data_IF_014630821650
#
_entry.id   IF_014630821650
#
_cell.length_a   1.000
_cell.length_b   1.000
_cell.length_c   1.000
_cell.angle_alpha   90.00
_cell.angle_beta   90.00
_cell.angle_gamma   90.00
#
_symmetry.space_group_name_H-M   'P 1'
#
loop_
_entity.id
_entity.type
_entity.pdbx_description
1 polymer ?
#
# COMPACT_ATOMS: atom_id res chain seq x y z
N UNK A 1 -47.94 41.50 33.94
CA UNK A 1 -46.64 41.92 34.45
C UNK A 1 -45.74 41.69 32.88
N UNK A 2 -45.50 43.53 32.90
CA UNK A 2 -44.69 43.95 32.11
C UNK A 2 -43.65 44.98 32.68
N UNK A 3 -42.77 44.89 32.39
CA UNK A 3 -41.76 46.36 32.17
C UNK A 3 -40.68 46.43 31.49
N UNK A 4 -41.01 47.14 30.60
CA UNK A 4 -39.70 47.20 29.59
C UNK A 4 -39.48 48.92 29.49
N UNK A 5 -38.30 48.94 29.73
CA UNK A 5 -37.86 49.96 29.20
C UNK A 5 -36.43 50.87 29.96
N UNK A 6 -35.47 50.99 28.82
CA UNK A 6 -34.49 51.93 29.31
C UNK A 6 -33.26 50.91 29.30
N UNK A 7 -31.99 51.10 28.87
CA UNK A 7 -31.66 52.37 28.67
C UNK A 7 -29.84 52.70 27.51
N UNK A 8 -30.03 53.22 26.60
CA UNK A 8 -29.22 53.68 25.68
C UNK A 8 -27.72 54.29 26.12
N UNK A 9 -26.29 54.03 25.88
CA UNK A 9 -25.64 54.19 26.15
C UNK A 9 -24.36 53.46 25.74
N UNK A 10 -23.92 53.89 23.98
CA UNK A 10 -22.92 54.84 23.52
C UNK A 10 -21.82 54.88 24.07
N UNK A 11 -20.35 54.34 23.17
CA UNK A 11 -19.25 55.01 23.20
C UNK A 11 -17.74 54.15 23.88
N UNK A 12 -17.17 53.54 23.21
CA UNK A 12 -16.08 53.87 22.50
C UNK A 12 -15.12 52.75 22.42
N UNK A 13 -14.01 53.09 21.32
CA UNK A 13 -13.35 52.19 20.64
C UNK A 13 -11.80 52.42 21.36
N UNK A 14 -11.65 50.99 21.54
CA UNK A 14 -9.84 50.48 21.53
C UNK A 14 -9.51 49.48 20.00
N UNK A 15 -8.73 50.47 19.16
CA UNK A 15 -7.94 50.05 18.86
C UNK A 15 -6.63 49.05 19.47
N UNK A 16 -6.93 47.23 19.11
CA UNK A 16 -6.21 46.49 20.14
C UNK A 16 -5.87 45.43 18.59
N UNK A 17 -4.46 45.53 18.35
CA UNK A 17 -3.81 44.95 17.35
C UNK A 17 -3.67 43.18 18.29
N UNK A 18 -4.68 42.43 17.76
CA UNK A 18 -3.82 40.84 17.98
C UNK A 18 -3.38 40.54 17.20
N UNK A 19 -1.90 39.99 17.47
CA UNK A 19 -1.39 39.32 16.65
C UNK A 19 -1.93 37.93 16.65
N UNK A 20 -2.82 37.89 15.47
CA UNK A 20 -3.07 36.24 15.60
C UNK A 20 -1.93 36.27 14.60
N UNK A 21 -1.22 35.21 15.22
CA UNK A 21 -0.18 34.73 14.69
C UNK A 21 -1.32 33.52 13.45
N UNK A 22 -1.08 32.98 12.80
CA UNK A 22 -1.37 32.31 12.20
C UNK A 22 -0.63 30.83 12.62
N UNK A 23 -0.75 30.30 13.41
CA UNK A 23 -0.69 28.93 13.44
C UNK A 23 0.26 28.23 12.15
N UNK A 24 0.90 28.26 11.78
CA UNK A 24 1.82 27.66 10.82
C UNK A 24 1.40 25.98 11.23
N UNK A 25 0.10 25.68 10.25
CA UNK A 25 -0.40 24.20 11.10
C UNK A 25 1.19 22.91 10.48
N UNK A 26 1.76 22.57 11.32
CA UNK A 26 2.39 21.56 11.10
C UNK A 26 1.87 20.79 10.02
N UNK A 27 2.02 20.73 8.44
CA UNK A 27 1.72 19.86 7.14
C UNK A 27 2.19 18.72 8.09
N UNK A 28 0.78 17.64 8.89
CA UNK A 28 1.05 16.38 9.13
C UNK A 28 1.43 15.90 8.20
N UNK A 29 2.41 15.48 7.33
CA UNK A 29 2.86 14.95 6.25
C UNK A 29 2.48 13.00 6.68
N UNK A 30 0.85 12.88 6.41
CA UNK A 30 1.08 11.03 6.79
C UNK A 30 1.94 10.70 6.51
N UNK A 31 2.39 9.56 7.59
CA UNK A 31 3.90 8.43 7.00
C UNK A 31 3.31 8.07 5.90
N UNK A 32 4.09 8.40 4.77
CA UNK A 32 4.21 7.14 3.67
C UNK A 32 4.68 5.69 3.96
N UNK A 33 3.61 5.17 4.04
CA UNK A 33 3.38 3.41 4.29
C UNK A 33 4.76 2.93 4.01
N UNK A 34 5.48 2.32 5.03
CA UNK A 34 6.68 1.48 4.33
C UNK A 34 5.92 0.03 4.11
N UNK A 35 7.24 0.17 2.40
CA UNK A 35 6.63 -1.23 1.75
C UNK A 35 8.09 -1.64 1.56
N UNK A 36 8.20 -3.08 2.24
CA UNK A 36 9.88 -3.92 1.97
C UNK A 36 8.88 -5.11 1.04
N UNK A 37 10.39 -5.61 0.22
CA UNK A 37 9.67 -6.42 -0.49
C UNK A 37 10.65 -7.43 0.26
N UNK A 38 9.76 -8.46 0.32
CA UNK A 38 10.19 -10.14 1.18
C UNK A 38 11.03 -10.96 0.02
N UNK A 39 10.47 -10.89 -0.87
CA UNK A 39 11.24 -11.87 -2.34
C UNK A 39 10.65 -11.60 -3.57
N UNK A 40 11.27 -11.82 -4.46
CA UNK A 40 10.92 -12.14 -6.03
C UNK A 40 11.19 -13.72 -6.45
N UNK A 41 10.01 -14.07 -6.41
CA UNK A 41 9.72 -15.13 -6.54
C UNK A 41 9.31 -15.65 -8.27
N UNK A 42 9.99 -16.55 -9.19
CA UNK A 42 9.53 -16.49 -10.74
C UNK A 42 9.60 -18.36 -10.76
N UNK A 43 8.78 -18.42 -11.46
CA UNK A 43 8.24 -19.65 -11.98
C UNK A 43 8.24 -19.34 -13.99
N UNK A 44 8.70 -20.43 -14.75
CA UNK A 44 8.96 -20.88 -16.13
C UNK A 44 7.44 -21.17 -16.51
N UNK A 45 6.54 -20.62 -17.79
CA UNK A 45 5.10 -20.65 -18.10
C UNK A 45 4.31 -21.06 -17.11
N UNK A 46 4.07 -20.40 -15.66
CA UNK A 46 3.38 -20.85 -14.58
C UNK A 46 2.08 -20.04 -14.99
N UNK A 47 2.02 -19.06 -15.84
CA UNK A 47 0.50 -18.34 -15.87
C UNK A 47 0.62 -17.12 -15.04
N UNK A 48 -0.61 -17.00 -14.68
CA UNK A 48 -0.98 -15.62 -14.02
C UNK A 48 -1.02 -14.39 -14.99
N UNK A 49 -1.24 -13.24 -14.30
CA UNK A 49 -1.69 -12.02 -15.00
C UNK A 49 -1.11 -10.63 -14.10
N UNK A 50 -0.37 -9.55 -14.51
CA UNK A 50 0.80 -9.03 -14.64
C UNK A 50 -0.17 -8.19 -13.48
N UNK A 51 -0.54 -7.94 -12.34
CA UNK A 51 -1.14 -6.64 -11.70
C UNK A 51 -0.64 -5.44 -10.98
N UNK A 52 -1.17 -4.60 -11.07
CA UNK A 52 -0.62 -2.93 -10.91
C UNK A 52 -0.62 -2.67 -9.07
N UNK A 53 -1.78 -3.24 -8.82
CA UNK A 53 -2.43 -3.72 -7.53
C UNK A 53 -1.95 -4.86 -6.76
N UNK A 54 -1.42 -4.90 -5.37
CA UNK A 54 -0.71 -5.78 -4.85
C UNK A 54 -2.35 -6.61 -3.95
N UNK A 55 -2.08 -8.07 -3.78
CA UNK A 55 -3.32 -8.75 -3.51
C UNK A 55 -2.70 -9.01 -1.75
N UNK A 56 -3.81 -8.24 -1.03
CA UNK A 56 -3.77 -8.89 0.17
C UNK A 56 -3.43 -10.21 0.73
N UNK A 57 -2.71 -10.66 1.75
CA UNK A 57 -2.71 -12.13 1.93
C UNK A 57 -2.56 -12.16 3.56
N UNK A 58 -3.48 -12.02 4.34
CA UNK A 58 -3.58 -11.55 6.00
C UNK A 58 -3.66 -13.06 6.41
N UNK A 59 -3.74 -14.20 5.67
CA UNK A 59 -3.81 -15.41 6.40
C UNK A 59 -3.44 -16.79 5.64
N UNK A 60 -2.82 -17.74 6.14
CA UNK A 60 -2.53 -19.12 5.30
C UNK A 60 -3.26 -18.93 4.08
N UNK A 61 -4.96 -19.06 4.46
CA UNK A 61 -5.91 -19.52 3.26
C UNK A 61 -6.07 -18.41 2.19
N UNK A 62 -5.59 -17.05 2.40
CA UNK A 62 -4.93 -16.32 1.48
C UNK A 62 -4.05 -16.36 0.96
N UNK A 63 -3.04 -16.67 1.32
CA UNK A 63 -1.89 -17.32 0.49
C UNK A 63 -2.13 -18.25 -0.15
N UNK A 64 -2.71 -19.19 0.34
CA UNK A 64 -3.45 -20.53 -0.80
C UNK A 64 -4.01 -20.40 -1.58
N UNK A 65 -4.91 -19.44 -1.70
CA UNK A 65 -5.70 -19.09 -2.67
C UNK A 65 -4.83 -18.34 -3.94
N UNK A 66 -4.11 -17.05 -3.39
CA UNK A 66 -3.49 -16.62 -3.76
C UNK A 66 -2.73 -17.54 -4.76
N UNK A 67 -2.02 -18.20 -4.10
CA UNK A 67 -1.04 -19.78 -4.97
C UNK A 67 -1.46 -20.47 -6.30
N UNK A 68 -2.78 -20.83 -5.68
CA UNK A 68 -3.96 -21.32 -6.40
C UNK A 68 -3.81 -20.85 -8.05
N UNK A 69 -3.80 -19.84 -8.37
CA UNK A 69 -4.08 -19.02 -9.30
C UNK A 69 -3.23 -19.37 -10.63
N UNK A 70 -1.84 -19.68 -9.98
CA UNK A 70 -0.52 -20.51 -11.13
C UNK A 70 -1.13 -21.87 -11.79
N UNK A 71 -0.56 -22.26 -12.81
CA UNK A 71 -0.98 -23.17 -13.83
C UNK A 71 -0.10 -24.76 -13.29
N UNK A 72 1.50 -24.02 -12.64
CA UNK A 72 2.13 -25.23 -11.96
C UNK A 72 2.32 -24.94 -10.88
N UNK A 73 2.64 -25.99 -9.75
CA UNK A 73 2.71 -26.25 -8.62
C UNK A 73 3.94 -25.82 -7.91
N UNK A 74 5.12 -25.64 -8.97
CA UNK A 74 6.21 -25.06 -8.75
C UNK A 74 5.84 -23.36 -7.90
N UNK A 75 5.94 -22.46 -8.79
CA UNK A 75 5.98 -21.38 -8.40
C UNK A 75 5.06 -21.19 -7.17
N UNK A 76 3.28 -21.72 -7.04
CA UNK A 76 2.47 -22.02 -6.03
C UNK A 76 2.89 -22.23 -5.13
N UNK A 77 4.20 -23.46 -4.95
CA UNK A 77 4.78 -24.03 -3.68
C UNK A 77 5.59 -22.93 -3.29
N UNK A 78 6.10 -22.36 -4.24
CA UNK A 78 7.53 -20.91 -3.85
C UNK A 78 6.89 -19.83 -3.18
N UNK A 79 5.64 -19.63 -3.29
CA UNK A 79 4.89 -18.73 -2.92
C UNK A 79 4.58 -18.41 -1.39
N UNK A 80 3.64 -19.99 -1.19
CA UNK A 80 3.47 -21.10 -0.33
C UNK A 80 4.53 -20.60 0.89
N UNK A 81 5.88 -21.32 0.65
CA UNK A 81 7.04 -21.48 1.09
C UNK A 81 7.61 -20.17 2.02
N UNK A 82 7.68 -19.03 1.10
CA UNK A 82 8.12 -17.95 0.95
C UNK A 82 7.20 -16.80 2.41
N UNK A 83 5.81 -17.10 2.05
CA UNK A 83 5.03 -16.83 3.45
C UNK A 83 5.38 -17.42 4.27
N UNK A 84 5.07 -18.46 4.23
CA UNK A 84 5.16 -19.42 5.66
C UNK A 84 6.93 -18.96 6.37
N UNK A 85 8.05 -18.91 5.49
CA UNK A 85 8.92 -18.54 6.06
C UNK A 85 9.53 -16.90 6.49
N UNK A 86 8.36 -16.05 5.90
CA UNK A 86 8.10 -14.91 6.11
C UNK A 86 8.01 -14.14 7.46
N UNK A 87 9.21 -13.22 8.29
CA UNK A 87 8.84 -12.90 9.60
C UNK A 87 8.08 -11.51 9.38
N UNK A 88 6.92 -10.95 9.69
CA UNK A 88 6.00 -10.44 9.36
C UNK A 88 5.93 -9.34 10.92
N UNK A 89 6.17 -8.52 10.83
CA UNK A 89 6.68 -7.83 12.38
C UNK A 89 4.90 -7.01 12.85
N UNK A 90 4.53 -6.79 14.10
CA UNK A 90 3.36 -6.52 14.33
C UNK A 90 3.10 -5.05 13.19
N UNK A 91 1.80 -4.80 12.79
CA UNK A 91 1.17 -3.76 12.50
C UNK A 91 1.52 -4.03 11.22
N UNK A 92 2.17 -5.25 10.40
CA UNK A 92 2.17 -5.25 8.96
C UNK A 92 1.53 -6.50 8.72
N UNK A 93 1.41 -6.98 7.34
CA UNK A 93 1.11 -8.18 7.03
C UNK A 93 1.34 -8.48 5.47
N UNK A 94 1.41 -9.75 4.63
CA UNK A 94 1.91 -10.06 3.59
C UNK A 94 1.10 -9.46 2.31
N UNK A 95 1.41 -9.09 1.45
CA UNK A 95 0.73 -8.52 -0.24
C UNK A 95 1.59 -9.22 -1.00
N UNK A 96 0.99 -9.55 -2.08
CA UNK A 96 1.44 -10.54 -3.55
C UNK A 96 1.24 -9.45 -4.77
N UNK A 97 2.18 -9.55 -5.41
CA UNK A 97 1.62 -8.91 -7.18
C UNK A 97 2.22 -9.82 -8.06
N UNK A 98 1.95 -10.37 -9.24
CA UNK A 98 2.42 -10.88 -10.64
C UNK A 98 3.03 -9.71 -11.21
N UNK A 99 4.52 -9.09 -10.62
CA UNK A 99 4.77 -7.86 -11.28
C UNK A 99 5.26 -7.88 -12.70
N UNK A 100 5.53 -9.06 -13.42
CA UNK A 100 6.19 -8.99 -14.75
C UNK A 100 5.44 -10.30 -15.30
N UNK A 101 5.33 -10.90 -16.66
CA UNK A 101 5.18 -12.17 -17.25
C UNK A 101 6.37 -11.84 -18.25
N UNK A 102 7.25 -12.33 -18.67
CA UNK A 102 8.12 -11.93 -19.63
C UNK A 102 9.27 -12.70 -19.59
N UNK A 103 10.49 -12.55 -20.63
CA UNK A 103 11.81 -13.14 -20.72
C UNK A 103 12.91 -13.05 -19.90
N UNK A 104 12.89 -11.82 -19.29
CA UNK A 104 13.66 -11.45 -18.40
C UNK A 104 13.19 -11.27 -17.04
N UNK A 105 14.01 -11.80 -15.60
CA UNK A 105 13.49 -11.53 -14.28
C UNK A 105 13.55 -9.88 -14.19
N UNK A 106 12.48 -9.26 -13.45
CA UNK A 106 13.07 -7.71 -12.72
C UNK A 106 14.02 -7.67 -12.24
N UNK A 107 14.39 -6.33 -12.41
CA UNK A 107 15.69 -6.16 -11.71
C UNK A 107 15.37 -5.20 -10.29
N UNK A 108 14.07 -4.97 -10.25
CA UNK A 108 13.80 -3.93 -9.59
C UNK A 108 12.66 -4.24 -9.16
N UNK A 109 11.55 -3.71 -8.28
CA UNK A 109 10.43 -4.13 -7.85
C UNK A 109 10.16 -2.52 -6.86
N UNK A 110 9.18 -1.85 -6.94
CA UNK A 110 8.85 -0.77 -6.21
C UNK A 110 7.03 -0.71 -5.46
N UNK A 111 7.01 -0.26 -4.50
CA UNK A 111 5.79 -0.53 -3.97
C UNK A 111 5.28 1.23 -3.47
N UNK A 112 4.33 1.43 -3.84
CA UNK A 112 3.52 3.11 -3.79
C UNK A 112 2.31 2.93 -3.17
N UNK A 113 1.88 3.67 -2.15
CA UNK A 113 0.94 3.89 -1.82
C UNK A 113 -0.16 5.11 -2.68
N UNK A 114 -1.09 4.30 -3.29
CA UNK A 114 -1.69 5.15 -3.80
C UNK A 114 -3.36 5.09 -3.70
N UNK A 115 -4.31 5.80 -3.28
CA UNK A 115 -5.99 5.69 -3.71
C UNK A 115 -6.67 4.62 -2.59
N UNK A 116 -5.82 4.30 -1.16
CA UNK A 116 -6.28 3.27 -0.71
C UNK A 116 -5.64 2.02 -0.78
N UNK A 117 -5.08 1.61 -1.96
CA UNK A 117 -4.26 0.42 -2.11
C UNK A 117 -2.60 0.76 -2.33
N UNK A 118 -1.65 -0.78 -2.50
CA UNK A 118 -0.64 -0.70 -2.41
C UNK A 118 -0.32 -0.94 -4.23
N UNK A 119 0.05 -0.07 -4.70
CA UNK A 119 0.95 0.04 -6.23
C UNK A 119 2.04 -0.44 -6.11
N UNK A 120 2.09 -1.55 -6.97
CA UNK A 120 2.94 -2.25 -7.63
C UNK A 120 3.40 -2.05 -8.81
N UNK A 121 5.12 -1.61 -9.12
CA UNK A 121 5.66 -1.64 -10.68
C UNK A 121 7.35 -2.33 -10.40
N UNK A 122 7.85 -2.84 -11.49
CA UNK A 122 8.95 -3.47 -11.65
C UNK A 122 9.43 -2.96 -12.63
N UNK A 123 10.93 -2.89 -12.94
CA UNK A 123 11.43 -2.31 -13.74
C UNK A 123 12.47 -4.01 -14.22
N UNK A 124 11.89 -4.45 -15.64
CA UNK A 124 12.08 -5.39 -16.96
C UNK A 124 13.68 -4.96 -17.21
N UNK A 125 14.52 -5.35 -17.68
CA UNK A 125 15.31 -5.48 -18.72
C UNK A 125 15.22 -5.55 -20.11
N UNK A 126 15.54 -5.34 -20.92
CA UNK A 126 14.99 -5.10 -22.34
C UNK A 126 15.99 -6.76 -22.74
N UNK A 127 15.15 -7.78 -23.53
CA UNK A 127 15.48 -8.38 -24.44
C UNK A 127 15.78 -8.35 -25.38
N UNK A 128 16.75 -8.60 -26.47
CA UNK A 128 16.77 -8.99 -27.72
C UNK A 128 16.56 -10.33 -28.21
N UNK A 129 16.49 -11.30 -26.73
CA UNK A 129 16.18 -12.77 -27.27
C UNK A 129 14.93 -13.15 -27.41
N UNK A 130 14.45 -14.23 -28.46
CA UNK A 130 12.92 -14.65 -28.34
C UNK A 130 12.26 -15.37 -27.26
N UNK A 131 11.40 -15.10 -26.30
CA UNK A 131 10.96 -15.87 -25.42
C UNK A 131 10.15 -16.80 -25.87
N UNK A 132 11.19 -17.91 -25.45
CA UNK A 132 10.30 -19.45 -25.60
C UNK A 132 9.07 -19.91 -24.71
N UNK A 133 9.80 -19.52 -23.35
CA UNK A 133 8.65 -19.66 -22.38
C UNK A 133 8.95 -18.23 -21.71
N UNK A 134 7.39 -17.47 -20.76
CA UNK A 134 7.37 -16.38 -20.62
C UNK A 134 7.97 -16.67 -18.86
N UNK A 135 8.69 -16.19 -18.01
CA UNK A 135 8.44 -16.10 -16.52
C UNK A 135 7.86 -15.77 -16.31
N UNK A 136 6.92 -15.82 -15.43
CA UNK A 136 5.89 -15.13 -14.27
C UNK A 136 6.59 -14.93 -12.61
N UNK A 137 6.87 -13.26 -12.82
CA UNK A 137 7.53 -12.57 -11.65
C UNK A 137 6.45 -12.34 -10.63
N UNK A 138 6.78 -12.82 -9.04
CA UNK A 138 5.81 -12.24 -8.05
C UNK A 138 6.54 -12.27 -7.18
N UNK A 139 6.08 -10.51 -7.01
CA UNK A 139 6.84 -9.89 -5.73
C UNK A 139 5.93 -10.29 -4.11
N UNK A 140 6.41 -10.74 -3.49
CA UNK A 140 6.23 -10.86 -2.14
C UNK A 140 6.24 -9.73 -1.12
N UNK A 141 5.49 -8.91 -0.66
CA UNK A 141 6.01 -7.75 0.02
C UNK A 141 4.87 -7.56 1.51
N UNK A 142 6.15 -7.08 2.51
CA UNK A 142 5.34 -6.64 3.55
C UNK A 142 4.42 -5.18 3.37
N UNK A 143 4.00 -5.10 4.11
CA UNK A 143 2.40 -3.61 3.76
C UNK A 143 1.81 -3.18 5.21
N UNK A 144 1.53 -2.49 5.73
CA UNK A 144 0.49 -2.13 6.55
C UNK A 144 -0.48 -2.96 6.77
N UNK A 145 -1.27 -3.52 7.89
CA UNK A 145 -2.02 -4.14 8.23
C UNK A 145 -3.46 -3.95 7.82
N UNK A 146 -3.66 -1.96 8.23
CA UNK A 146 -4.52 -1.20 7.80
C UNK A 146 -5.06 -1.13 6.50
N UNK A 147 -3.90 -1.58 5.36
CA UNK A 147 -4.45 -1.22 4.35
C UNK A 147 -5.44 -2.23 3.83
N UNK A 148 -5.99 -3.08 4.16
CA UNK A 148 -6.70 -4.45 4.23
C UNK A 148 -8.30 -3.67 4.70
N UNK A 149 -8.87 -2.31 4.53
CA UNK A 149 -9.73 -2.41 5.11
C UNK A 149 -9.97 -1.26 6.51
N UNK A 150 -10.90 -0.21 6.03
CA UNK A 150 -10.88 1.29 6.53
C UNK A 150 -10.40 2.23 7.06
N UNK A 151 -10.89 3.25 6.58
CA UNK A 151 -9.99 4.58 6.73
C UNK A 151 -9.55 5.25 8.01
N UNK A 152 -8.07 5.35 8.30
CA UNK A 152 -7.80 5.53 9.86
C UNK A 152 -9.05 6.44 10.44
N UNK A 153 -9.53 6.00 11.12
CA UNK A 153 -10.42 7.04 12.30
C UNK A 153 -8.97 7.93 13.18
N UNK A 154 -8.79 8.80 12.33
CA UNK A 154 -7.91 9.88 12.92
C UNK A 154 -8.13 9.77 14.66
N UNK A 155 -7.11 9.45 15.41
CA UNK A 155 -7.44 10.09 16.94
C UNK A 155 -7.55 11.29 17.24
N UNK A 156 -8.65 11.37 17.78
CA UNK A 156 -8.71 13.02 18.50
C UNK A 156 -7.91 13.25 19.49
#
# INVERSE_FOLDING_TARGET
MRRTLGILVLLLGLAGCGDGEPSRGDVQTDPTPEITQVDLLTGTAAGGSVTSTATVLPDDAAVQDYAAQFRNDELGGEVVAAADDADVPDGQQLAAAVVAVGCEVPTDVEGTYDGGAVQVSATVPRSDRQCLAPITSVALMLVPDWISGAPQAGGR
#
